data_IF_940895886550
#
_entry.id   IF_940895886550
#
_cell.length_a   1.000
_cell.length_b   1.000
_cell.length_c   1.000
_cell.angle_alpha   90.00
_cell.angle_beta   90.00
_cell.angle_gamma   90.00
#
_symmetry.space_group_name_H-M   'P 1'
#
loop_
_entity.id
_entity.type
_entity.pdbx_description
1 polymer ?
#
# COMPACT_ATOMS: atom_id res chain seq x y z
N UNK A 1 -24.42 29.35 5.82
CA UNK A 1 -22.66 29.52 5.66
C UNK A 1 -22.54 27.76 5.98
N UNK A 2 -22.07 27.19 5.03
CA UNK A 2 -21.89 25.69 5.23
C UNK A 2 -20.35 26.30 6.10
N UNK A 3 -20.50 25.31 7.72
CA UNK A 3 -19.13 25.05 7.88
C UNK A 3 -18.47 24.20 7.06
N UNK A 4 -17.16 24.43 7.05
CA UNK A 4 -16.01 24.53 5.71
C UNK A 4 -15.73 22.67 6.74
N UNK A 5 -16.59 21.44 6.99
CA UNK A 5 -16.30 20.18 7.36
C UNK A 5 -15.23 19.90 6.85
N UNK A 6 -14.06 19.27 7.04
CA UNK A 6 -12.84 18.89 6.92
C UNK A 6 -13.81 17.56 5.83
N UNK A 7 -13.01 17.30 5.43
CA UNK A 7 -12.75 16.04 4.26
C UNK A 7 -12.37 14.82 5.18
N UNK A 8 -12.89 13.45 4.59
CA UNK A 8 -12.46 12.46 4.92
C UNK A 8 -11.36 11.49 3.96
N UNK A 9 -10.45 11.01 4.13
CA UNK A 9 -9.67 10.61 3.56
C UNK A 9 -9.55 8.89 3.79
N UNK A 10 -9.77 7.97 2.61
CA UNK A 10 -9.48 6.91 2.77
C UNK A 10 -8.64 6.31 1.98
N UNK A 11 -7.25 5.69 2.55
CA UNK A 11 -6.84 4.89 1.28
C UNK A 11 -6.86 3.63 1.34
N UNK A 12 -7.25 3.42 0.19
CA UNK A 12 -8.24 1.55 -0.22
C UNK A 12 -7.11 0.39 -0.21
N UNK A 13 -5.70 -0.06 0.57
CA UNK A 13 -4.79 -0.59 0.15
C UNK A 13 -5.24 -1.95 0.42
N UNK A 14 -4.36 -2.77 -0.23
CA UNK A 14 -4.38 -4.21 -0.61
C UNK A 14 -4.54 -4.87 0.71
N UNK A 15 -3.90 -4.53 1.94
CA UNK A 15 -3.39 -5.05 2.99
C UNK A 15 -3.93 -4.60 4.04
N UNK A 16 -4.32 -3.49 3.96
CA UNK A 16 -4.45 -2.26 5.27
C UNK A 16 -5.64 -1.17 4.58
N UNK A 17 -6.60 -0.72 5.33
CA UNK A 17 -7.09 0.52 4.87
C UNK A 17 -6.50 1.83 6.05
N UNK A 18 -6.67 3.05 5.34
CA UNK A 18 -5.84 3.35 6.23
C UNK A 18 -7.35 4.99 6.03
N UNK A 19 -7.32 5.21 7.15
CA UNK A 19 -9.17 6.50 7.11
C UNK A 19 -8.40 7.68 8.25
N UNK A 20 -8.95 8.85 8.04
CA UNK A 20 -8.81 9.93 8.61
C UNK A 20 -9.63 10.73 7.98
N UNK A 21 -9.41 12.11 9.01
CA UNK A 21 -9.80 13.63 8.75
C UNK A 21 -8.80 14.19 8.17
N UNK A 22 -8.83 14.81 6.88
CA UNK A 22 -8.16 16.06 6.19
C UNK A 22 -7.66 17.04 7.05
N UNK A 23 -6.49 17.20 6.81
CA UNK A 23 -5.40 18.18 7.63
C UNK A 23 -4.66 17.28 9.41
N UNK A 24 -4.73 16.15 9.65
CA UNK A 24 -4.75 15.72 10.10
C UNK A 24 -2.68 15.04 9.65
N UNK A 25 -1.79 15.41 10.68
CA UNK A 25 -0.66 14.60 10.29
C UNK A 25 -0.55 12.76 10.31
N UNK A 26 -1.54 12.23 10.37
CA UNK A 26 -1.71 10.75 10.23
C UNK A 26 -2.65 10.29 10.25
N UNK A 27 -3.09 8.71 9.77
CA UNK A 27 -4.46 8.51 9.54
C UNK A 27 -5.22 8.16 11.17
N UNK A 28 -6.40 8.24 11.77
CA UNK A 28 -6.78 7.78 12.25
C UNK A 28 -7.27 6.59 12.86
N UNK A 29 -7.63 5.90 11.81
CA UNK A 29 -7.98 4.42 11.29
C UNK A 29 -6.52 3.73 10.70
N UNK A 30 -6.47 2.57 10.96
CA UNK A 30 -5.10 1.87 10.81
C UNK A 30 -5.58 0.31 11.00
N UNK A 31 -6.57 -0.62 10.05
CA UNK A 31 -6.62 -1.96 9.63
C UNK A 31 -6.73 -3.05 8.75
N UNK A 32 -6.68 -3.65 9.20
CA UNK A 32 -6.84 -5.08 7.45
C UNK A 32 -7.92 -4.62 6.99
N UNK A 33 -7.35 -5.23 5.54
CA UNK A 33 -8.53 -4.71 4.41
C UNK A 33 -9.14 -6.39 4.47
N UNK A 34 -10.06 -6.75 5.20
CA UNK A 34 -10.57 -8.36 5.60
C UNK A 34 -12.14 -8.03 6.09
N UNK A 35 -12.71 -9.21 5.73
CA UNK A 35 -14.08 -9.17 6.18
C UNK A 35 -14.01 -11.00 6.61
N UNK A 36 -14.49 -10.82 7.26
CA UNK A 36 -14.96 -11.82 7.53
C UNK A 36 -16.25 -12.84 8.10
N UNK A 37 -16.87 -14.09 7.31
CA UNK A 37 -17.89 -14.40 7.42
C UNK A 37 -17.81 -15.71 8.14
N UNK A 38 -19.38 -16.03 8.90
CA UNK A 38 -19.13 -16.76 9.65
C UNK A 38 -19.04 -18.32 9.27
N UNK A 39 -17.89 -19.36 9.17
CA UNK A 39 -18.31 -20.36 8.42
C UNK A 39 -19.62 -21.36 9.03
N UNK A 40 -20.68 -21.33 10.01
CA UNK A 40 -21.27 -22.01 10.23
C UNK A 40 -22.54 -21.01 10.58
N UNK A 41 -23.88 -21.05 10.32
CA UNK A 41 -25.47 -20.10 10.49
C UNK A 41 -25.23 -19.69 11.94
N UNK A 42 -24.68 -20.24 12.88
CA UNK A 42 -24.92 -20.35 14.25
C UNK A 42 -23.56 -20.57 14.82
N UNK A 43 -22.84 -19.02 15.59
CA UNK A 43 -21.95 -18.94 16.44
C UNK A 43 -22.96 -18.58 18.10
N UNK A 44 -22.60 -20.09 18.57
CA UNK A 44 -23.29 -19.51 19.83
C UNK A 44 -22.63 -18.70 20.78
N UNK A 45 -23.17 -17.45 21.02
CA UNK A 45 -22.68 -16.38 21.79
C UNK A 45 -22.16 -15.20 20.98
N UNK A 46 -22.49 -15.64 19.83
CA UNK A 46 -21.91 -13.72 18.77
C UNK A 46 -23.61 -12.77 18.93
N UNK A 47 -23.48 -11.92 19.04
CA UNK A 47 -24.83 -11.08 19.02
C UNK A 47 -25.10 -11.17 17.25
N UNK A 48 -25.82 -11.24 16.64
CA UNK A 48 -27.04 -11.42 15.40
C UNK A 48 -25.88 -10.72 14.20
N UNK A 49 -24.30 -10.22 14.11
CA UNK A 49 -23.47 -9.82 13.32
C UNK A 49 -23.10 -11.23 11.93
N UNK A 50 -23.96 -10.64 10.97
CA UNK A 50 -23.93 -11.34 10.09
C UNK A 50 -22.03 -11.37 9.28
N UNK A 51 -21.45 -10.25 9.32
CA UNK A 51 -20.00 -10.07 9.27
C UNK A 51 -18.82 -9.74 10.36
N UNK A 52 -17.51 -10.07 10.28
CA UNK A 52 -16.32 -8.90 10.95
C UNK A 52 -15.40 -8.37 9.85
N UNK A 53 -15.15 -7.22 10.25
CA UNK A 53 -14.41 -6.21 9.44
C UNK A 53 -12.55 -6.28 10.23
N UNK A 54 -11.70 -6.07 9.06
CA UNK A 54 -10.31 -5.61 10.32
C UNK A 54 -9.90 -6.84 10.59
N UNK A 55 -9.81 -6.13 12.03
CA UNK A 55 -8.97 -7.08 13.27
C UNK A 55 -9.53 -8.22 13.72
N UNK A 56 -10.90 -7.35 13.60
CA UNK A 56 -12.07 -8.80 14.69
C UNK A 56 -11.99 -9.78 14.06
N UNK A 57 -12.23 -9.58 12.34
CA UNK A 57 -11.94 -10.76 11.66
C UNK A 57 -10.66 -11.47 11.69
N UNK A 58 -9.45 -10.89 11.77
CA UNK A 58 -8.52 -11.87 12.08
C UNK A 58 -8.54 -12.11 13.41
N UNK A 59 -8.73 -11.77 14.72
CA UNK A 59 -8.95 -12.53 15.70
C UNK A 59 -9.96 -13.51 16.19
N UNK A 60 -11.23 -13.78 15.06
CA UNK A 60 -11.97 -14.77 15.29
C UNK A 60 -11.65 -15.46 13.74
N UNK A 61 -10.34 -15.59 12.96
CA UNK A 61 -10.48 -16.38 11.73
C UNK A 61 -10.54 -17.58 11.73
N UNK A 62 -10.07 -18.37 13.12
CA UNK A 62 -11.06 -19.93 13.56
C UNK A 62 -12.30 -20.32 13.15
N UNK A 63 -13.09 -19.51 13.36
CA UNK A 63 -14.93 -19.91 13.27
C UNK A 63 -15.18 -18.88 11.59
N UNK A 64 -14.17 -18.04 11.11
CA UNK A 64 -14.72 -17.02 9.96
C UNK A 64 -13.77 -17.56 8.91
N UNK A 65 -14.44 -17.44 7.67
CA UNK A 65 -13.90 -17.41 6.29
C UNK A 65 -13.60 -16.02 6.35
N UNK A 66 -12.01 -15.75 6.05
CA UNK A 66 -11.38 -14.50 5.59
C UNK A 66 -11.71 -14.51 4.24
N UNK A 67 -12.11 -12.97 4.07
CA UNK A 67 -12.39 -12.74 2.94
C UNK A 67 -11.78 -11.20 2.00
N UNK A 68 -10.45 -11.16 1.41
CA UNK A 68 -10.19 -9.68 0.80
C UNK A 68 -10.73 -9.26 -0.68
N UNK A 69 -11.40 -7.73 -0.46
CA UNK A 69 -12.04 -7.36 -1.05
C UNK A 69 -11.85 -6.93 -2.37
N UNK A 70 -10.16 -6.59 -1.79
CA UNK A 70 -8.70 -5.64 -2.93
C UNK A 70 -8.15 -7.07 -3.17
N UNK A 71 -7.68 -6.73 -4.09
CA UNK A 71 -6.45 -7.86 -5.13
C UNK A 71 -5.64 -7.06 -5.77
N UNK A 72 -4.37 -7.48 -5.46
CA UNK A 72 -3.40 -6.77 -6.21
C UNK A 72 -3.83 -4.88 -6.96
N UNK A 73 -3.98 -4.68 -5.63
CA UNK A 73 -4.81 -3.08 -5.41
C UNK A 73 -6.05 -2.71 -5.93
N UNK A 74 -6.67 -3.68 -6.67
CA UNK A 74 -8.03 -3.50 -7.20
C UNK A 74 -9.28 -4.36 -6.64
N UNK A 75 -10.44 -3.56 -6.59
CA UNK A 75 -11.42 -3.71 -6.12
C UNK A 75 -12.15 -4.92 -6.34
N UNK A 76 -12.34 -6.06 -5.89
CA UNK A 76 -12.67 -7.34 -6.69
C UNK A 76 -14.12 -7.74 -6.32
N UNK A 77 -14.35 -7.35 -4.92
CA UNK A 77 -15.46 -7.66 -4.44
C UNK A 77 -16.36 -6.16 -3.61
N UNK A 78 -17.25 -5.74 -4.19
CA UNK A 78 -17.70 -4.26 -3.90
C UNK A 78 -18.70 -4.50 -2.96
N UNK A 79 -19.65 -5.78 -2.51
CA UNK A 79 -19.96 -5.92 -1.21
C UNK A 79 -19.84 -5.56 -0.46
N UNK A 80 -18.26 -6.73 -0.16
CA UNK A 80 -17.45 -6.58 0.62
C UNK A 80 -16.76 -4.90 1.08
N UNK A 81 -16.47 -4.63 -0.09
CA UNK A 81 -15.60 -3.42 0.25
C UNK A 81 -16.65 -1.99 0.99
N UNK A 82 -17.99 -2.65 0.18
CA UNK A 82 -18.87 -1.41 0.97
C UNK A 82 -18.66 -1.43 2.32
N UNK A 83 -19.22 -2.55 3.12
CA UNK A 83 -18.94 -2.97 4.35
C UNK A 83 -17.86 -2.33 4.71
N UNK A 84 -16.50 -2.75 4.55
CA UNK A 84 -15.06 -1.75 5.04
C UNK A 84 -15.44 -0.45 4.78
N UNK A 85 -16.03 -0.02 4.05
CA UNK A 85 -16.21 1.72 3.95
C UNK A 85 -17.03 2.17 4.90
N UNK A 86 -18.26 1.41 5.54
CA UNK A 86 -19.39 1.40 6.42
C UNK A 86 -18.99 1.33 7.71
N UNK A 87 -17.78 0.26 7.92
CA UNK A 87 -17.11 0.19 9.17
C UNK A 87 -16.12 1.19 9.49
N UNK A 88 -15.35 1.77 8.23
CA UNK A 88 -14.57 3.04 8.54
C UNK A 88 -15.32 4.53 9.08
N UNK A 89 -16.30 4.34 8.66
CA UNK A 89 -16.91 5.77 8.75
C UNK A 89 -17.58 5.49 10.62
N UNK A 90 -18.40 4.37 10.39
CA UNK A 90 -19.34 4.70 11.65
C UNK A 90 -18.53 3.72 13.25
N UNK A 91 -17.78 2.67 12.75
CA UNK A 91 -16.93 2.14 13.75
C UNK A 91 -15.73 3.01 14.11
N UNK A 92 -14.89 2.96 13.21
CA UNK A 92 -13.14 3.55 12.96
C UNK A 92 -13.47 5.09 13.53
N UNK A 93 -13.95 5.73 12.89
CA UNK A 93 -14.23 7.70 12.75
C UNK A 93 -15.04 8.33 12.92
N UNK A 94 -15.97 7.62 13.36
CA UNK A 94 -17.49 7.39 14.30
C UNK A 94 -17.62 9.87 13.69
N UNK A 95 -17.80 8.97 12.11
CA UNK A 95 -18.48 10.20 11.72
C UNK A 95 -19.54 10.47 10.50
N UNK A 96 -20.27 10.94 10.25
CA UNK A 96 -21.48 10.68 9.56
C UNK A 96 -20.62 11.15 8.14
N UNK A 97 -20.87 10.21 6.68
CA UNK A 97 -20.59 10.24 5.62
C UNK A 97 -21.52 11.73 5.11
N UNK A 98 -22.69 11.69 5.66
CA UNK A 98 -23.65 13.12 4.91
C UNK A 98 -22.79 14.11 5.00
N UNK A 99 -22.17 14.50 5.90
CA UNK A 99 -21.92 15.75 6.98
C UNK A 99 -20.43 16.28 5.99
N UNK A 100 -19.49 15.25 5.37
CA UNK A 100 -18.23 15.11 5.15
C UNK A 100 -17.70 14.79 3.76
N UNK A 101 -16.94 15.46 2.93
CA UNK A 101 -16.53 15.39 1.53
C UNK A 101 -15.55 14.50 1.70
N UNK A 102 -15.79 13.00 0.84
CA UNK A 102 -14.46 12.04 0.63
C UNK A 102 -13.50 12.20 -0.72
N UNK A 103 -12.25 11.86 0.11
CA UNK A 103 -11.24 11.30 -1.04
C UNK A 103 -10.70 10.23 -0.96
N UNK A 104 -10.88 9.47 -2.04
CA UNK A 104 -10.50 8.34 -1.88
C UNK A 104 -9.14 7.97 -2.75
N UNK A 105 -8.49 6.86 -2.77
CA UNK A 105 -7.46 6.40 -3.35
C UNK A 105 -7.63 5.11 -3.96
N UNK A 106 -7.06 5.38 -5.18
CA UNK A 106 -6.75 4.19 -6.24
C UNK A 106 -5.55 4.00 -6.73
N UNK A 107 -5.21 2.46 -7.08
CA UNK A 107 -3.96 2.34 -7.85
C UNK A 107 -3.99 2.42 -9.03
N UNK A 108 -2.76 3.16 -9.69
CA UNK A 108 -2.28 3.50 -10.83
C UNK A 108 -2.89 2.17 -11.94
N UNK A 109 -3.23 2.68 -12.87
CA UNK A 109 -3.88 1.69 -13.83
C UNK A 109 -5.28 0.98 -13.54
N UNK A 110 -6.34 1.28 -12.46
CA UNK A 110 -7.46 1.15 -12.47
C UNK A 110 -8.35 1.30 -13.49
N UNK A 111 -8.96 0.12 -13.59
CA UNK A 111 -9.94 0.10 -14.85
C UNK A 111 -11.06 1.68 -14.56
N UNK A 112 -11.68 1.97 -15.67
CA UNK A 112 -12.15 3.59 -15.79
C UNK A 112 -13.51 3.12 -14.81
N UNK A 113 -14.03 1.94 -15.10
CA UNK A 113 -15.47 1.40 -14.22
C UNK A 113 -15.28 1.57 -12.92
N UNK A 114 -14.77 1.08 -12.24
CA UNK A 114 -13.79 1.22 -10.60
C UNK A 114 -14.13 2.23 -10.41
N UNK A 115 -13.49 3.49 -10.90
CA UNK A 115 -13.79 4.97 -10.69
C UNK A 115 -15.30 4.98 -10.94
N UNK A 116 -15.95 5.21 -11.48
CA UNK A 116 -17.10 5.39 -11.49
C UNK A 116 -18.13 4.59 -10.45
N UNK A 117 -17.65 3.05 -10.45
CA UNK A 117 -18.64 2.26 -9.51
C UNK A 117 -18.26 2.91 -7.54
N UNK A 118 -16.95 3.47 -7.62
CA UNK A 118 -17.03 3.93 -6.07
C UNK A 118 -17.60 5.34 -6.08
N UNK A 119 -17.68 6.11 -6.99
CA UNK A 119 -18.43 7.65 -6.98
C UNK A 119 -19.61 7.26 -6.92
N UNK A 120 -20.42 5.71 -7.42
CA UNK A 120 -22.05 5.53 -7.63
C UNK A 120 -22.26 5.34 -6.34
N UNK A 121 -21.17 4.35 -5.41
CA UNK A 121 -21.97 3.93 -4.48
C UNK A 121 -21.79 4.81 -3.13
N UNK A 122 -20.62 6.04 -3.06
CA UNK A 122 -20.07 7.19 -2.31
C UNK A 122 -21.64 8.26 -2.54
N UNK A 123 -22.11 8.54 -4.17
CA UNK A 123 -23.42 9.45 -3.78
C UNK A 123 -24.44 9.10 -3.42
N UNK A 124 -24.39 7.55 -3.90
CA UNK A 124 -25.57 7.01 -3.80
C UNK A 124 -26.25 6.11 -2.46
N UNK A 125 -25.26 5.73 -1.92
CA UNK A 125 -25.52 4.89 -0.97
C UNK A 125 -24.86 5.62 0.46
N UNK A 126 -24.11 6.39 0.59
CA UNK A 126 -23.22 7.09 1.26
C UNK A 126 -23.90 8.64 1.90
N UNK A 127 -24.50 9.10 0.71
CA UNK A 127 -24.60 10.74 0.47
C UNK A 127 -23.67 11.46 0.96
N UNK A 128 -22.56 11.28 0.43
CA UNK A 128 -21.33 12.55 0.93
C UNK A 128 -21.36 13.77 -0.04
N UNK A 129 -21.23 15.15 0.38
CA UNK A 129 -21.71 16.19 -0.01
C UNK A 129 -20.79 16.01 -1.70
N UNK A 130 -19.33 15.72 -1.70
CA UNK A 130 -19.01 16.18 -2.59
C UNK A 130 -17.55 14.73 -2.44
N UNK A 131 -17.37 14.73 -3.64
CA UNK A 131 -15.84 12.97 -3.81
C UNK A 131 -14.93 13.91 -4.76
N UNK A 132 -13.71 12.57 -4.30
CA UNK A 132 -12.81 12.92 -5.14
C UNK A 132 -11.99 11.15 -5.03
N UNK A 133 -11.28 10.80 -6.42
CA UNK A 133 -10.24 9.69 -6.43
C UNK A 133 -9.12 10.20 -6.78
N UNK A 134 -8.29 9.94 -6.27
CA UNK A 134 -6.73 10.42 -6.66
C UNK A 134 -5.63 9.05 -6.73
N UNK A 135 -5.09 8.97 -7.58
CA UNK A 135 -3.71 8.17 -7.84
C UNK A 135 -2.87 7.63 -6.58
N UNK A 136 -3.32 6.86 -5.95
CA UNK A 136 -1.64 6.72 -4.75
C UNK A 136 -0.12 7.11 -5.00
N UNK A 137 0.24 7.09 -6.13
CA UNK A 137 1.36 7.62 -6.28
C UNK A 137 1.87 9.07 -6.82
N UNK A 138 0.49 9.88 -7.15
CA UNK A 138 0.84 10.88 -7.08
C UNK A 138 0.60 11.87 -5.80
N UNK A 139 -0.23 11.33 -4.50
CA UNK A 139 -0.66 11.37 -3.70
C UNK A 139 0.77 11.50 -2.65
N UNK A 140 1.30 10.12 -2.78
CA UNK A 140 2.66 9.94 -1.79
C UNK A 140 3.78 11.31 -2.28
N UNK A 141 3.82 11.30 -3.87
CA UNK A 141 5.07 12.16 -4.51
C UNK A 141 4.03 13.87 -3.65
N UNK A 142 3.24 14.06 -2.86
CA UNK A 142 2.38 15.27 -2.84
C UNK A 142 2.93 15.13 -1.14
N UNK A 143 3.22 14.62 -0.46
CA UNK A 143 3.46 13.92 0.87
C UNK A 143 4.68 14.66 0.92
N UNK A 144 5.73 13.78 0.18
CA UNK A 144 7.31 14.51 0.03
C UNK A 144 7.29 15.97 -0.45
N UNK A 145 6.49 16.92 -0.87
CA UNK A 145 6.23 18.35 -1.03
C UNK A 145 6.85 18.32 -2.47
N UNK A 146 6.45 17.48 -3.65
CA UNK A 146 6.93 17.65 -4.77
C UNK A 146 5.71 17.46 -5.44
N UNK A 147 5.90 17.83 -6.92
CA UNK A 147 5.12 17.78 -8.27
C UNK A 147 5.43 16.59 -9.47
N UNK A 148 6.94 16.86 -9.43
CA UNK A 148 7.97 15.55 -10.27
C UNK A 148 8.61 14.77 -10.07
N UNK A 149 8.42 13.63 -10.38
CA UNK A 149 9.34 12.66 -9.91
C UNK A 149 8.41 11.07 -10.05
N UNK A 150 9.43 10.46 -9.60
CA UNK A 150 9.26 8.64 -9.56
C UNK A 150 8.63 8.46 -8.48
N UNK A 151 7.65 7.61 -8.25
CA UNK A 151 6.90 6.71 -7.03
C UNK A 151 7.25 5.57 -7.17
N UNK A 152 8.28 5.25 -6.37
CA UNK A 152 8.06 3.73 -6.23
C UNK A 152 6.78 2.90 -5.29
N UNK A 153 5.86 2.64 -5.27
CA UNK A 153 4.96 1.94 -4.72
C UNK A 153 4.91 0.77 -3.83
N UNK A 154 5.33 0.22 -3.42
CA UNK A 154 5.30 -1.12 -3.00
C UNK A 154 4.61 -1.96 -1.68
N UNK A 155 3.33 -1.69 -1.71
CA UNK A 155 2.45 -2.57 -0.70
C UNK A 155 2.53 -4.23 -0.58
N UNK A 156 1.34 -4.37 0.09
CA UNK A 156 1.00 -5.67 0.29
C UNK A 156 0.56 -6.70 -0.85
N UNK A 157 0.07 -6.34 -1.84
CA UNK A 157 -0.37 -6.62 -2.92
C UNK A 157 0.05 -6.67 -4.23
N UNK A 158 1.17 -5.26 -4.12
CA UNK A 158 1.59 -4.95 -6.31
C UNK A 158 2.13 -4.01 -5.45
N UNK A 159 3.71 -4.14 -6.61
CA UNK A 159 4.74 -2.66 -7.11
C UNK A 159 4.41 -2.44 -8.02
N UNK A 160 4.32 -0.92 -8.01
CA UNK A 160 3.97 -0.22 -8.97
C UNK A 160 5.35 0.91 -9.43
N UNK A 161 5.68 1.22 -10.35
CA UNK A 161 6.74 2.27 -10.60
C UNK A 161 6.00 3.58 -11.72
N UNK A 162 5.66 4.46 -10.86
CA UNK A 162 4.76 5.50 -11.41
C UNK A 162 5.82 6.85 -11.38
N UNK A 163 5.34 7.17 -12.88
CA UNK A 163 6.47 8.67 -13.23
C UNK A 163 5.10 9.36 -13.08
N UNK A 164 5.48 10.90 -12.30
CA UNK A 164 4.32 12.33 -12.11
C UNK A 164 5.02 13.21 -12.82
N UNK A 165 4.49 13.85 -13.17
CA UNK A 165 5.14 15.56 -13.85
C UNK A 165 4.03 16.33 -13.51
N UNK A 166 4.45 17.33 -13.27
CA UNK A 166 3.78 18.78 -12.61
C UNK A 166 2.04 18.07 -12.11
N UNK A 167 2.15 17.54 -11.38
CA UNK A 167 0.86 16.94 -10.29
C UNK A 167 0.27 15.62 -10.80
N UNK A 168 0.93 15.33 -12.41
CA UNK A 168 -0.39 14.01 -13.00
C UNK A 168 0.82 13.20 -13.47
N UNK A 169 -0.07 11.83 -13.26
CA UNK A 169 0.72 10.73 -13.58
C UNK A 169 0.61 10.72 -14.77
N UNK A 170 1.49 10.12 -15.68
CA UNK A 170 1.99 9.89 -16.98
C UNK A 170 1.68 8.22 -17.09
N UNK A 171 0.75 7.60 -17.14
CA UNK A 171 0.26 6.63 -17.12
C UNK A 171 0.82 5.56 -18.36
N UNK A 172 1.26 6.35 -19.04
CA UNK A 172 1.68 4.74 -20.61
C UNK A 172 2.73 4.48 -20.34
N UNK A 173 3.39 4.80 -19.28
CA UNK A 173 4.86 4.44 -18.98
C UNK A 173 5.19 3.90 -17.51
N UNK A 174 3.19 4.35 -16.83
CA UNK A 174 3.49 3.05 -15.39
C UNK A 174 3.77 2.13 -15.60
N UNK A 175 4.96 1.09 -14.50
CA UNK A 175 4.90 -0.09 -15.11
C UNK A 175 4.49 -0.88 -13.52
N UNK A 176 3.93 -2.13 -13.98
CA UNK A 176 3.42 -2.74 -12.48
C UNK A 176 4.32 -4.04 -12.15
N UNK A 177 4.41 -4.18 -11.22
CA UNK A 177 4.61 -6.12 -10.66
C UNK A 177 4.06 -6.31 -9.58
N UNK A 178 3.32 -7.60 -10.01
CA UNK A 178 2.77 -8.32 -8.96
C UNK A 178 3.88 -9.34 -7.48
N UNK A 179 4.70 -8.58 -7.41
CA UNK A 179 6.23 -8.88 -6.81
C UNK A 179 5.91 -7.98 -5.10
N UNK A 180 5.21 -8.25 -4.05
CA UNK A 180 5.31 -7.85 -2.94
C UNK A 180 5.02 -8.20 -1.57
N UNK A 181 4.90 -7.22 -1.02
CA UNK A 181 5.13 -7.84 0.58
C UNK A 181 4.09 -9.20 0.90
N UNK A 182 3.20 -9.44 0.46
CA UNK A 182 2.31 -10.66 0.50
C UNK A 182 3.48 -11.57 0.17
N UNK A 183 3.79 -11.82 -1.18
CA UNK A 183 5.02 -12.79 -1.87
C UNK A 183 6.09 -13.21 -0.55
N UNK A 184 6.83 -11.93 -0.57
CA UNK A 184 8.06 -12.11 0.63
C UNK A 184 7.18 -12.91 2.00
N UNK A 185 6.17 -12.70 2.61
CA UNK A 185 5.53 -13.32 4.06
C UNK A 185 5.31 -14.68 3.72
N UNK A 186 4.89 -14.82 2.61
CA UNK A 186 4.75 -16.48 1.93
C UNK A 186 5.69 -17.25 1.75
N UNK A 187 7.03 -16.53 1.26
CA UNK A 187 8.46 -17.03 1.03
C UNK A 187 8.99 -17.12 2.39
N UNK A 188 8.92 -16.15 3.40
CA UNK A 188 9.02 -16.30 4.87
C UNK A 188 8.55 -17.47 5.46
N UNK A 189 7.05 -17.36 5.70
CA UNK A 189 6.60 -18.38 5.97
C UNK A 189 7.03 -19.85 5.50
N UNK A 190 7.00 -20.17 4.17
CA UNK A 190 7.76 -21.18 3.82
C UNK A 190 8.65 -22.07 4.59
N UNK A 191 9.91 -20.91 4.25
CA UNK A 191 11.32 -21.44 5.00
C UNK A 191 11.28 -20.97 6.14
N UNK A 192 10.47 -20.76 6.94
CA UNK A 192 10.75 -20.39 8.36
C UNK A 192 11.00 -21.61 9.15
N UNK A 193 10.83 -23.14 8.86
CA UNK A 193 10.91 -24.46 9.03
C UNK A 193 12.29 -24.52 9.05
N UNK A 194 12.81 -24.65 8.18
CA UNK A 194 14.17 -24.32 7.79
C UNK A 194 14.99 -23.83 9.27
N UNK A 195 14.56 -23.53 9.99
CA UNK A 195 14.91 -23.02 10.93
C UNK A 195 14.66 -23.41 12.73
N UNK A 196 13.91 -24.65 12.29
CA UNK A 196 13.53 -25.71 13.39
C UNK A 196 11.68 -24.93 13.72
N UNK A 197 11.10 -23.81 13.35
CA UNK A 197 10.22 -23.54 13.85
C UNK A 197 8.70 -23.85 12.50
N UNK A 198 7.74 -24.36 13.37
CA UNK A 198 6.75 -24.87 12.67
C UNK A 198 5.28 -23.23 12.79
N UNK A 199 5.44 -23.02 11.63
CA UNK A 199 4.11 -21.63 11.78
C UNK A 199 3.28 -22.16 10.42
N UNK A 200 2.77 -23.21 10.56
CA UNK A 200 1.93 -24.25 9.51
C UNK A 200 0.01 -23.23 9.70
N UNK A 201 -0.41 -23.03 11.30
CA UNK A 201 -1.59 -22.50 10.59
C UNK A 201 -1.73 -21.21 10.75
N UNK A 202 -2.80 -20.77 10.33
CA UNK A 202 -3.11 -19.28 9.77
C UNK A 202 -3.46 -18.18 10.85
N UNK A 203 -3.00 -18.63 12.15
CA UNK A 203 -2.91 -17.71 13.37
C UNK A 203 -1.37 -17.21 13.29
N UNK A 204 -0.79 -18.15 12.76
CA UNK A 204 0.45 -17.60 12.66
C UNK A 204 1.02 -16.59 11.50
N UNK A 205 0.47 -16.17 10.64
CA UNK A 205 0.58 -15.52 9.97
C UNK A 205 1.10 -14.25 10.32
N UNK A 206 0.37 -13.50 11.44
CA UNK A 206 -0.08 -12.13 11.62
C UNK A 206 1.81 -12.27 12.30
N UNK A 207 2.13 -13.23 12.91
CA UNK A 207 3.27 -13.25 13.76
C UNK A 207 4.21 -13.36 13.05
N UNK A 208 3.94 -14.35 11.48
CA UNK A 208 5.83 -14.26 10.73
C UNK A 208 5.86 -12.70 10.13
N UNK A 209 4.37 -12.17 9.91
CA UNK A 209 4.48 -10.57 9.28
C UNK A 209 4.87 -9.73 9.88
N UNK A 210 4.63 -9.74 11.29
CA UNK A 210 5.66 -9.05 12.32
C UNK A 210 7.17 -9.14 12.67
N UNK A 211 7.21 -10.60 12.93
CA UNK A 211 8.81 -10.98 12.42
C UNK A 211 9.55 -10.14 10.88
N UNK A 212 9.18 -10.98 10.22
CA UNK A 212 9.28 -9.87 8.58
C UNK A 212 9.46 -8.37 8.89
N UNK A 213 8.68 -7.49 9.10
CA UNK A 213 8.31 -6.51 9.34
C UNK A 213 9.55 -5.57 10.00
N UNK A 214 9.85 -6.45 11.64
CA UNK A 214 10.69 -6.20 12.30
C UNK A 214 12.08 -6.84 12.24
N UNK A 215 12.52 -7.80 11.39
CA UNK A 215 13.60 -8.64 11.54
C UNK A 215 14.29 -7.95 10.04
N UNK A 216 13.52 -8.40 9.18
CA UNK A 216 14.21 -8.45 8.03
C UNK A 216 14.41 -7.38 7.57
N UNK A 217 15.65 -6.89 6.77
CA UNK A 217 16.66 -5.94 6.27
C UNK A 217 17.10 -6.34 4.76
N UNK A 218 17.41 -5.15 3.95
CA UNK A 218 18.07 -5.27 2.14
C UNK A 218 19.42 -5.59 3.02
N UNK A 219 20.47 -6.45 2.29
CA UNK A 219 22.01 -6.61 2.40
C UNK A 219 22.63 -5.84 1.45
N UNK A 220 23.35 -5.11 1.55
CA UNK A 220 24.09 -4.18 0.71
C UNK A 220 25.42 -5.35 -0.32
N UNK A 221 25.64 -6.01 0.37
CA UNK A 221 26.54 -7.37 -0.52
C UNK A 221 25.70 -8.61 0.04
N UNK A 222 24.90 -9.42 -0.84
CA UNK A 222 23.77 -10.54 -0.54
C UNK A 222 24.80 -11.41 -0.46
N UNK A 223 26.13 -12.14 -1.40
CA UNK A 223 27.07 -13.22 -1.00
C UNK A 223 27.47 -13.27 0.01
N UNK A 224 28.06 -11.99 0.15
CA UNK A 224 28.92 -11.86 1.45
C UNK A 224 28.39 -11.86 2.97
N UNK A 225 27.31 -10.97 2.85
CA UNK A 225 26.73 -11.55 4.33
C UNK A 225 25.87 -13.16 4.63
N UNK A 226 25.63 -13.53 3.60
CA UNK A 226 24.92 -14.94 3.44
C UNK A 226 26.06 -15.88 3.94
N UNK A 227 27.71 -15.65 3.41
CA UNK A 227 28.53 -16.38 3.97
C UNK A 227 29.01 -15.98 5.02
N UNK A 228 28.98 -14.93 5.73
CA UNK A 228 29.10 -14.74 7.07
C UNK A 228 27.85 -15.31 7.95
N UNK A 229 26.66 -15.34 7.74
CA UNK A 229 25.20 -16.59 8.78
C UNK A 229 25.28 -17.82 8.47
N UNK A 230 26.46 -18.46 7.13
CA UNK A 230 27.03 -19.31 7.68
C UNK A 230 28.13 -20.44 8.27
N UNK A 231 29.06 -18.72 8.54
CA UNK A 231 29.97 -18.90 8.98
C UNK A 231 30.38 -18.90 10.44
N UNK A 232 29.20 -17.92 10.93
CA UNK A 232 29.13 -17.13 12.15
C UNK A 232 28.01 -16.82 12.91
N UNK A 233 27.27 -18.05 13.64
CA UNK A 233 25.89 -18.41 14.45
C UNK A 233 25.73 -17.16 15.25
N UNK A 234 26.54 -16.24 15.66
CA UNK A 234 26.01 -15.05 16.18
C UNK A 234 25.64 -13.97 15.93
N UNK A 235 25.63 -13.67 14.76
CA UNK A 235 24.74 -12.84 13.77
C UNK A 235 23.04 -13.38 13.35
N UNK A 236 22.98 -14.40 13.98
CA UNK A 236 21.36 -14.63 14.16
C UNK A 236 20.52 -13.65 14.92
N UNK A 237 19.59 -13.23 14.46
CA UNK A 237 19.05 -12.47 15.27
C UNK A 237 17.75 -13.01 16.27
N UNK A 238 17.43 -12.36 17.84
CA UNK A 238 16.54 -12.83 18.11
C UNK A 238 15.30 -12.24 18.19
N UNK A 239 14.39 -13.16 17.83
CA UNK A 239 12.85 -12.14 18.64
C UNK A 239 11.90 -13.14 19.33
N UNK A 240 11.09 -12.69 19.96
CA UNK A 240 9.87 -12.80 20.97
C UNK A 240 9.05 -13.04 20.64
N UNK A 241 8.60 -14.53 20.94
CA UNK A 241 7.25 -15.03 20.28
C UNK A 241 6.01 -13.75 21.23
N UNK A 242 4.73 -14.13 21.02
CA UNK A 242 3.85 -13.92 21.94
C UNK A 242 3.69 -14.42 23.07
N UNK A 243 3.81 -15.79 23.12
CA UNK A 243 4.16 -16.28 23.91
C UNK A 243 5.63 -16.80 25.05
N UNK A 244 6.25 -15.65 24.77
CA UNK A 244 7.41 -15.55 25.64
C UNK A 244 8.54 -16.03 25.02
N UNK A 245 8.29 -16.94 24.22
CA UNK A 245 9.67 -18.23 23.64
C UNK A 245 10.31 -17.22 22.70
N UNK A 246 11.24 -17.35 23.00
CA UNK A 246 12.67 -16.58 22.11
C UNK A 246 13.02 -17.97 21.03
N UNK A 247 12.57 -16.98 20.01
CA UNK A 247 13.51 -17.73 18.28
C UNK A 247 15.01 -16.94 17.66
N UNK A 248 15.53 -17.32 17.12
CA UNK A 248 16.97 -17.30 16.27
C UNK A 248 16.46 -17.48 14.70
N UNK A 249 16.59 -16.27 14.23
CA UNK A 249 16.68 -16.42 12.65
C UNK A 249 17.90 -15.80 12.08
N UNK A 250 18.21 -16.95 11.32
CA UNK A 250 19.62 -16.39 9.93
C UNK A 250 19.44 -15.96 8.96
N UNK A 251 20.41 -16.57 8.41
CA UNK A 251 19.85 -15.94 6.86
C UNK A 251 18.67 -15.70 5.99
N UNK A 252 17.35 -16.58 6.56
CA UNK A 252 16.20 -15.68 5.58
C UNK A 252 15.72 -14.78 6.22
N UNK A 253 16.48 -13.92 7.09
CA UNK A 253 15.77 -12.49 7.28
C UNK A 253 16.55 -11.58 6.02
N UNK A 254 17.72 -12.05 5.48
CA UNK A 254 18.05 -10.99 4.06
C UNK A 254 17.95 -12.13 2.86
N UNK A 255 17.54 -13.44 3.35
CA UNK A 255 16.83 -13.69 1.69
C UNK A 255 15.41 -13.45 1.59
N UNK A 256 15.03 -13.16 2.79
CA UNK A 256 13.43 -12.37 2.18
C UNK A 256 12.83 -11.25 1.26
N UNK A 257 14.08 -10.43 1.70
CA UNK A 257 13.54 -8.93 1.46
C UNK A 257 14.78 -9.09 -0.64
N UNK A 258 15.87 -9.90 -0.10
CA UNK A 258 16.39 -9.93 -1.64
C UNK A 258 15.33 -10.70 -2.81
N UNK A 259 14.50 -10.98 -2.61
CA UNK A 259 13.33 -11.33 -3.95
C UNK A 259 13.04 -9.95 -4.49
N UNK A 260 13.24 -8.79 -4.20
CA UNK A 260 12.90 -7.80 -4.96
C UNK A 260 13.76 -7.56 -5.54
N UNK A 261 15.20 -7.97 -5.11
CA UNK A 261 16.12 -7.71 -6.60
C UNK A 261 16.64 -9.25 -7.31
N UNK A 262 16.12 -9.85 -6.71
CA UNK A 262 16.46 -11.25 -7.40
C UNK A 262 15.01 -11.96 -7.02
N UNK A 263 14.00 -12.22 -8.26
CA UNK A 263 12.51 -12.47 -8.47
C UNK A 263 12.77 -13.98 -8.68
N UNK A 264 14.26 -14.36 -9.31
CA UNK A 264 14.40 -15.67 -9.38
C UNK A 264 13.95 -16.81 -8.28
N UNK A 265 14.65 -16.11 -7.41
CA UNK A 265 14.32 -16.89 -5.36
C UNK A 265 12.89 -17.61 -6.10
N UNK A 266 12.13 -16.78 -5.96
CA UNK A 266 10.74 -17.24 -5.81
C UNK A 266 10.26 -17.90 -7.37
N UNK A 267 11.07 -18.02 -8.34
CA UNK A 267 10.32 -18.32 -9.65
C UNK A 267 9.87 -17.73 -10.61
N UNK A 268 9.81 -16.45 -10.42
CA UNK A 268 8.94 -15.03 -11.11
C UNK A 268 10.04 -15.31 -12.28
N UNK A 269 10.04 -14.93 -13.37
CA UNK A 269 10.65 -14.60 -14.90
C UNK A 269 9.70 -12.88 -14.25
N UNK A 270 10.30 -11.92 -13.80
CA UNK A 270 10.01 -10.81 -13.62
C UNK A 270 11.30 -9.62 -13.73
N UNK A 271 11.18 -8.47 -13.95
CA UNK A 271 12.09 -7.37 -14.09
C UNK A 271 12.28 -7.36 -12.48
N UNK A 272 13.22 -6.97 -11.37
CA UNK A 272 13.89 -6.99 -10.62
C UNK A 272 12.91 -5.23 -10.00
N UNK A 273 13.18 -4.79 -8.89
CA UNK A 273 12.87 -3.71 -8.52
C UNK A 273 13.37 -2.62 -9.20
N UNK A 274 15.42 -2.27 -8.97
CA UNK A 274 15.82 -1.63 -9.97
C UNK A 274 15.64 -1.70 -11.22
N UNK A 275 15.94 -2.67 -11.54
CA UNK A 275 14.88 -2.98 -13.07
C UNK A 275 13.59 -2.67 -13.81
N UNK A 276 12.70 -2.64 -12.65
CA UNK A 276 11.49 -2.09 -12.84
C UNK A 276 11.32 -0.25 -13.09
N UNK A 277 12.59 0.41 -12.29
CA UNK A 277 12.58 1.53 -12.14
C UNK A 277 13.37 2.65 -13.21
N UNK A 278 14.43 1.54 -13.69
CA UNK A 278 15.02 1.79 -14.45
C UNK A 278 14.38 1.78 -16.27
N UNK A 279 13.42 1.03 -16.29
CA UNK A 279 12.30 0.66 -17.65
C UNK A 279 11.65 1.48 -17.63
N UNK A 280 11.09 1.68 -16.06
CA UNK A 280 9.80 3.36 -16.42
C UNK A 280 10.84 4.52 -16.55
N UNK A 281 11.60 4.48 -15.94
CA UNK A 281 12.26 5.96 -16.49
C UNK A 281 12.55 5.78 -18.07
N UNK A 282 13.43 4.83 -18.39
CA UNK A 282 13.80 4.70 -19.99
C UNK A 282 12.69 4.82 -20.86
N UNK A 283 11.43 4.88 -20.35
CA UNK A 283 10.44 4.56 -21.16
C UNK A 283 9.91 6.16 -21.68
N UNK A 284 9.95 7.26 -20.91
CA UNK A 284 9.94 8.42 -20.78
C UNK A 284 10.73 9.12 -21.71
N UNK A 285 10.34 10.07 -22.31
CA UNK A 285 10.92 11.18 -23.10
C UNK A 285 12.84 11.65 -22.65
N UNK A 286 13.52 11.84 -23.15
CA UNK A 286 15.17 11.47 -22.80
C UNK A 286 14.66 13.25 -21.80
N UNK A 287 14.41 13.89 -22.02
CA UNK A 287 14.54 15.80 -21.32
C UNK A 287 14.12 15.23 -20.25
N UNK A 288 13.01 14.36 -19.75
CA UNK A 288 13.00 14.37 -18.52
C UNK A 288 13.62 13.14 -17.56
N UNK A 289 14.25 12.25 -17.96
CA UNK A 289 15.44 11.32 -17.44
C UNK A 289 16.16 11.81 -16.85
N UNK A 290 16.51 12.88 -16.49
CA UNK A 290 17.60 13.35 -15.53
C UNK A 290 17.40 13.59 -14.62
N UNK A 291 16.25 14.31 -14.54
CA UNK A 291 15.04 15.60 -13.18
C UNK A 291 14.22 13.79 -12.86
N UNK A 292 14.34 12.75 -13.29
CA UNK A 292 13.55 12.23 -12.82
C UNK A 292 14.18 11.04 -12.06
N UNK A 293 15.67 10.58 -12.21
CA UNK A 293 16.38 10.02 -11.43
C UNK A 293 17.20 10.69 -10.39
N UNK A 294 17.09 11.92 -10.49
CA UNK A 294 17.37 12.78 -9.01
C UNK A 294 16.05 12.98 -8.40
N UNK A 295 15.32 12.53 -8.53
CA UNK A 295 13.49 12.52 -7.71
C UNK A 295 12.89 10.90 -7.99
N UNK A 296 13.51 9.82 -7.19
CA UNK A 296 12.93 8.94 -6.76
C UNK A 296 12.40 8.69 -5.24
N UNK A 297 10.93 8.33 -5.08
CA UNK A 297 10.63 8.67 -4.01
C UNK A 297 10.01 7.09 -3.47
N UNK A 298 10.29 7.00 -2.45
CA UNK A 298 10.11 5.07 -1.76
C UNK A 298 8.49 5.53 -1.04
N UNK A 299 7.60 4.52 -1.49
CA UNK A 299 6.35 4.54 -1.24
C UNK A 299 5.60 3.03 -0.47
N UNK A 300 4.69 3.36 0.06
CA UNK A 300 4.40 1.63 0.84
C UNK A 300 5.15 0.97 1.92
N UNK A 301 4.47 0.22 2.44
CA UNK A 301 5.04 -0.43 3.57
C UNK A 301 5.81 -1.26 3.42
N UNK A 302 6.15 -2.24 2.06
CA UNK A 302 6.86 -2.88 1.75
C UNK A 302 8.46 -2.75 1.23
N UNK A 303 8.26 -0.92 1.36
CA UNK A 303 9.60 -0.06 1.19
C UNK A 303 9.89 0.23 2.22
N UNK A 304 9.77 -0.44 3.18
CA UNK A 304 10.06 -0.20 4.76
C UNK A 304 11.63 -0.39 5.42
N UNK A 305 11.93 -2.12 4.30
CA UNK A 305 12.83 -2.45 4.88
C UNK A 305 14.35 -1.70 5.22
N UNK A 306 15.07 -2.04 5.95
CA UNK A 306 16.21 -1.08 6.57
C UNK A 306 17.27 -1.79 5.62
N UNK A 307 17.90 -0.33 4.53
CA UNK A 307 18.54 -1.05 3.64
C UNK A 307 18.14 -0.92 2.12
N UNK A 308 17.23 -0.65 2.44
CA UNK A 308 16.24 -0.60 0.78
C UNK A 308 16.82 0.52 -0.50
N UNK A 309 16.39 1.62 0.81
CA UNK A 309 17.02 3.01 0.07
C UNK A 309 18.87 3.19 -0.48
N UNK A 310 19.17 2.61 -0.02
CA UNK A 310 20.57 2.43 -0.18
C UNK A 310 21.17 1.54 -1.30
N UNK A 311 20.35 0.47 -1.01
CA UNK A 311 20.77 -0.88 -1.96
C UNK A 311 19.96 -0.26 -3.29
N UNK A 312 18.91 -0.10 -3.43
CA UNK A 312 17.97 0.64 -4.62
C UNK A 312 19.19 1.44 -5.43
N UNK A 313 19.28 2.72 -4.87
CA UNK A 313 20.41 3.72 -5.17
C UNK A 313 21.64 3.54 -5.59
N UNK A 314 22.50 2.12 -5.31
CA UNK A 314 23.69 1.62 -5.67
C UNK A 314 23.08 0.81 -6.89
N UNK A 315 22.39 -0.04 -7.02
CA UNK A 315 22.12 -0.75 -8.17
C UNK A 315 21.46 -0.08 -9.03
N UNK A 316 20.71 1.00 -9.10
CA UNK A 316 20.20 2.12 -10.08
C UNK A 316 21.70 2.41 -10.59
N UNK A 317 22.63 3.18 -9.81
CA UNK A 317 24.08 3.54 -9.81
C UNK A 317 25.05 3.10 -11.24
N UNK A 318 24.47 1.85 -11.36
CA UNK A 318 25.09 0.55 -11.92
C UNK A 318 24.48 0.34 -13.42
N UNK A 319 23.08 0.79 -13.54
CA UNK A 319 22.38 0.63 -14.66
C UNK A 319 22.12 2.26 -15.79
N UNK A 320 23.14 2.97 -14.85
CA UNK A 320 23.03 4.39 -15.60
C UNK A 320 24.51 4.74 -15.91
N UNK A 321 24.43 5.82 -16.77
CA UNK A 321 25.87 6.63 -16.93
C UNK A 321 26.14 7.17 -15.55
N UNK A 322 27.74 7.42 -16.29
CA UNK A 322 28.36 7.65 -14.80
C UNK A 322 27.95 8.76 -14.60
N UNK A 323 27.85 9.80 -15.54
CA UNK A 323 27.49 11.30 -15.45
C UNK A 323 26.16 11.38 -14.69
N UNK A 324 25.22 10.04 -14.68
CA UNK A 324 24.01 10.63 -14.42
C UNK A 324 23.99 10.63 -12.85
N UNK A 325 22.96 11.19 -12.09
CA UNK A 325 22.70 11.74 -10.51
C UNK A 325 21.86 10.30 -10.51
N UNK A 326 21.80 9.61 -9.65
CA UNK A 326 20.50 8.37 -8.55
C UNK A 326 20.33 9.42 -7.02
N UNK A 327 19.08 9.44 -7.22
CA UNK A 327 18.88 10.02 -5.63
C UNK A 327 17.11 9.32 -5.24
N UNK A 328 17.43 7.99 -4.72
CA UNK A 328 16.20 7.66 -4.21
C UNK A 328 16.04 8.38 -2.86
N UNK A 329 14.70 8.85 -2.84
CA UNK A 329 14.48 9.52 -1.19
C UNK A 329 13.26 8.67 -0.72
N UNK A 330 13.55 8.58 0.84
CA UNK A 330 12.89 7.30 1.51
C UNK A 330 11.66 8.17 2.94
N UNK A 331 11.19 8.91 2.85
CA UNK A 331 10.37 9.26 4.01
C UNK A 331 10.39 8.86 4.67
N UNK A 332 10.87 8.76 5.94
CA UNK A 332 10.25 8.36 7.85
C UNK A 332 8.75 7.40 7.20
N UNK A 333 8.06 8.14 7.13
CA UNK A 333 6.36 8.19 6.74
C UNK A 333 5.71 7.68 5.83
N UNK A 334 6.76 7.10 4.88
CA UNK A 334 6.60 6.26 3.23
C UNK A 334 5.33 5.18 3.45
N UNK A 335 4.79 4.36 4.74
CA UNK A 335 4.37 3.89 5.03
C UNK A 335 2.47 4.63 4.90
N UNK A 336 2.62 5.74 5.54
CA UNK A 336 1.16 6.30 6.01
C UNK A 336 1.31 7.71 4.69
N UNK A 337 2.24 7.56 3.42
CA UNK A 337 2.65 8.53 2.68
C UNK A 337 1.39 9.24 1.73
N UNK A 338 1.05 7.94 0.80
CA UNK A 338 -0.18 8.04 0.41
C UNK A 338 -1.87 9.22 1.05
N UNK A 339 -1.74 8.06 2.48
CA UNK A 339 -3.11 8.93 3.11
C UNK A 339 -2.38 10.05 3.27
N UNK A 340 -1.49 10.72 3.86
CA UNK A 340 -1.00 12.25 4.02
C UNK A 340 -0.94 12.58 2.99
N UNK A 341 -0.93 12.88 1.86
CA UNK A 341 -0.31 13.47 0.48
C UNK A 341 -1.86 13.72 0.21
N UNK A 342 -3.09 12.89 0.21
CA UNK A 342 -4.60 13.00 0.25
C UNK A 342 -4.96 13.91 1.78
N UNK A 343 -4.46 14.10 2.73
CA UNK A 343 -4.85 14.85 4.06
C UNK A 343 -4.15 16.04 3.78
N UNK A 344 -3.18 16.35 3.09
CA UNK A 344 -2.39 17.56 2.76
C UNK A 344 -3.01 17.99 1.52
N UNK A 345 -3.67 17.37 0.32
CA UNK A 345 -4.32 17.73 -0.79
C UNK A 345 -5.49 18.35 -0.66
N UNK A 346 -6.64 17.53 0.15
CA UNK A 346 -8.00 17.61 0.18
C UNK A 346 -8.08 19.03 1.85
N UNK A 347 -7.00 19.72 2.09
CA UNK A 347 -6.90 20.76 2.78
C UNK A 347 -6.67 21.98 2.51
N UNK A 348 -6.17 21.65 0.64
CA UNK A 348 -5.79 23.08 0.25
C UNK A 348 -7.02 23.68 -0.15
N UNK A 349 -6.95 25.03 0.09
CA UNK A 349 -8.39 26.28 -0.14
C UNK A 349 -8.34 25.98 -2.20
N UNK A 350 -7.04 25.74 -2.80
CA UNK A 350 -7.04 25.44 -4.32
C UNK A 350 -7.88 24.31 -4.46
N UNK A 351 -7.76 23.62 -3.87
CA UNK A 351 -8.38 22.13 -4.47
C UNK A 351 -10.10 21.97 -4.25
N UNK A 352 -10.91 22.91 -3.72
CA UNK A 352 -12.13 23.27 -3.31
C UNK A 352 -12.64 23.34 -4.43
N UNK A 353 -12.11 23.69 -5.76
CA UNK A 353 -12.89 23.78 -6.77
C UNK A 353 -12.95 22.29 -7.65
N UNK A 354 -12.07 21.07 -7.22
CA UNK A 354 -11.97 20.16 -7.98
C UNK A 354 -12.95 18.90 -7.13
N UNK A 355 -13.35 19.11 -6.59
CA UNK A 355 -14.63 18.26 -6.17
C UNK A 355 -15.36 18.19 -6.83
N UNK A 356 -15.79 16.92 -6.84
CA UNK A 356 -17.65 16.40 -7.80
C UNK A 356 -18.55 16.68 -6.64
N UNK A 357 -19.40 17.69 -7.14
CA UNK A 357 -20.75 17.62 -6.11
C UNK A 357 -21.35 16.66 -6.23
N UNK A 358 -22.39 16.75 -5.55
CA UNK A 358 -23.94 16.17 -6.23
C UNK A 358 -24.50 16.32 -6.75
N UNK A 359 -24.50 17.73 -7.03
CA UNK A 359 -25.56 18.47 -8.46
C UNK A 359 -24.76 18.07 -9.62
N UNK A 360 -23.27 17.97 -9.32
CA UNK A 360 -22.28 17.76 -11.01
C UNK A 360 -22.71 15.99 -11.13
N UNK A 361 -22.36 15.11 -10.04
CA UNK A 361 -22.92 13.87 -10.22
C UNK A 361 -24.35 13.69 -10.72
N UNK A 362 -25.49 14.33 -10.30
CA UNK A 362 -27.09 14.00 -10.81
C UNK A 362 -27.13 14.68 -12.07
N UNK A 363 -26.20 15.64 -12.40
CA UNK A 363 -26.59 16.39 -14.09
C UNK A 363 -25.61 15.53 -15.20
N UNK A 364 -24.23 14.80 -14.80
CA UNK A 364 -23.75 14.63 -15.53
C UNK A 364 -23.73 13.21 -15.61
N UNK A 365 -23.40 12.71 -14.72
CA UNK A 365 -23.39 10.77 -14.17
C UNK A 365 -22.49 10.64 -14.06
N UNK A 366 -22.06 8.92 -13.60
CA UNK A 366 -20.87 8.61 -13.08
C UNK A 366 -19.59 8.84 -14.51
N UNK A 367 -19.83 9.77 -15.31
CA UNK A 367 -18.58 9.89 -16.20
C UNK A 367 -17.70 11.25 -15.55
N UNK A 368 -18.60 11.98 -15.12
CA UNK A 368 -17.53 13.17 -14.35
C UNK A 368 -16.38 13.19 -13.95
N UNK A 369 -16.11 11.71 -13.30
CA UNK A 369 -14.96 11.43 -12.58
C UNK A 369 -13.73 11.40 -13.71
N UNK A 370 -13.85 11.14 -14.77
CA UNK A 370 -12.90 11.50 -15.81
C UNK A 370 -12.80 12.53 -16.22
N UNK A 371 -13.08 13.24 -16.19
CA UNK A 371 -12.74 14.60 -16.20
C UNK A 371 -12.37 15.45 -15.27
N UNK A 372 -12.59 15.04 -14.04
CA UNK A 372 -12.61 15.90 -12.59
C UNK A 372 -10.92 15.12 -12.09
N UNK A 373 -10.99 13.99 -12.03
CA UNK A 373 -10.33 13.27 -11.00
C UNK A 373 -9.24 12.66 -12.27
N UNK A 374 -7.89 13.08 -11.88
CA UNK A 374 -6.51 13.15 -13.15
C UNK A 374 -5.52 12.03 -12.08
#
# INVERSE_FOLDING_TARGET
MSEDRQAVVIDNGTGMIKAGIAGDDSPKAYFPSVIGIPKYNRIQGADDQSFFVGQDAINKKGVLTLQYPVSTGIISNWEHMEKIWHYTYYNELKADPMEHSVMLTEAPLNPKKNREKMMEIFFDKFKVPNFYVSIQAVLALYASGKTTGVVVDSGDGVTHCVVVYDGYSISHVTTRNNLAGRNLTEYFQKHIAEEGLDFSNSAEKEIIKDIKEKLCYVSQNFNEEMELFSKDPSKKKEYELPDGKKIKLGDLIIRTPEILFDPTIIGMDIPSLPQLVYNTIQSTEIDLRKDLYENITLSGGTTMFLGLQERLSNELGKLVSQNMKVKVIAPPERKFGVWIGGSVLSSLATFQSSWISQEEYSEVGPSIVHRKCF
#
